data_IF_985413596874
#
_entry.id   IF_985413596874
#
_cell.length_a   1.000
_cell.length_b   1.000
_cell.length_c   1.000
_cell.angle_alpha   90.00
_cell.angle_beta   90.00
_cell.angle_gamma   90.00
#
_symmetry.space_group_name_H-M   'P 1'
#
loop_
_entity.id
_entity.type
_entity.pdbx_description
1 polymer ?
#
# COMPACT_ATOMS: atom_id res chain seq x y z
N UNK A 1 9.92 -41.00 7.98
CA UNK A 1 9.75 -40.58 8.61
C UNK A 1 9.84 -40.06 8.10
N UNK A 2 10.23 -40.18 8.35
CA UNK A 2 9.87 -39.39 8.48
C UNK A 2 10.02 -39.11 8.13
N UNK A 3 10.65 -38.99 7.84
CA UNK A 3 10.55 -38.49 7.81
C UNK A 3 10.10 -37.59 7.81
N UNK A 4 10.68 -37.45 7.67
CA UNK A 4 10.66 -36.97 7.70
C UNK A 4 10.44 -36.39 7.70
N UNK A 5 10.71 -36.42 7.77
CA UNK A 5 10.52 -35.91 7.53
C UNK A 5 9.75 -35.35 7.19
N UNK A 6 11.04 -34.67 7.16
CA UNK A 6 10.68 -34.12 7.01
C UNK A 6 10.24 -33.84 6.56
N UNK A 7 10.30 -33.59 6.46
CA UNK A 7 10.25 -32.81 6.51
C UNK A 7 10.29 -32.41 6.40
N UNK A 8 10.69 -32.04 6.28
CA UNK A 8 10.06 -31.76 6.17
C UNK A 8 10.36 -31.40 5.82
N UNK A 9 10.72 -31.12 5.77
CA UNK A 9 10.45 -30.37 5.84
C UNK A 9 10.30 -29.49 5.22
N UNK A 10 10.40 -29.71 5.13
CA UNK A 10 10.32 -29.27 5.37
C UNK A 10 10.28 -28.57 4.63
N UNK A 11 10.30 -28.54 4.76
CA UNK A 11 10.88 -27.72 4.17
C UNK A 11 10.42 -27.52 3.88
N UNK A 12 10.29 -27.21 3.85
CA UNK A 12 10.34 -26.73 3.46
C UNK A 12 9.76 -26.61 3.20
N UNK A 13 9.61 -26.78 3.14
CA UNK A 13 9.62 -25.67 2.88
C UNK A 13 9.24 -25.58 2.20
N UNK A 14 9.46 -25.18 2.38
CA UNK A 14 9.17 -25.16 2.08
C UNK A 14 8.99 -24.62 1.81
N UNK A 15 8.69 -24.02 1.48
CA UNK A 15 8.83 -24.05 1.08
C UNK A 15 8.35 -23.32 0.35
N UNK A 16 8.71 -23.57 0.50
CA UNK A 16 8.22 -22.93 -0.33
C UNK A 16 7.93 -22.58 -1.07
N UNK A 17 8.36 -22.40 -0.90
CA UNK A 17 8.05 -21.86 -1.42
C UNK A 17 7.81 -21.74 -1.87
N UNK A 18 8.06 -21.46 -2.02
CA UNK A 18 8.10 -21.01 -3.03
C UNK A 18 8.54 -20.61 -3.08
N UNK A 19 8.61 -21.38 -3.25
CA UNK A 19 8.39 -21.11 -4.21
C UNK A 19 8.29 -19.28 -4.31
N UNK A 20 8.38 -19.29 -4.28
CA UNK A 20 8.01 -17.89 -4.27
C UNK A 20 9.18 -17.01 -4.16
N UNK A 21 9.77 -16.40 -5.08
CA UNK A 21 10.80 -15.80 -4.89
C UNK A 21 11.06 -14.37 -4.82
N UNK A 22 11.62 -14.10 -3.68
CA UNK A 22 11.15 -12.55 -3.12
C UNK A 22 11.82 -11.89 -3.41
N UNK A 23 12.61 -12.40 -4.66
CA UNK A 23 13.77 -11.34 -5.61
C UNK A 23 12.55 -11.14 -7.06
N UNK A 24 11.41 -10.97 -7.08
CA UNK A 24 10.19 -10.81 -8.72
C UNK A 24 9.51 -10.10 -7.67
N UNK A 25 9.11 -9.55 -6.60
CA UNK A 25 8.75 -8.49 -6.16
C UNK A 25 8.88 -7.33 -6.17
N UNK A 26 8.36 -6.25 -6.59
CA UNK A 26 8.50 -4.84 -6.53
C UNK A 26 7.63 -4.44 -5.36
N UNK A 27 8.46 -3.23 -5.13
CA UNK A 27 7.57 -2.17 -3.95
C UNK A 27 7.62 -0.94 -4.17
N UNK A 28 6.25 -1.09 -3.97
CA UNK A 28 5.51 0.35 -4.13
C UNK A 28 5.54 1.39 -2.87
N UNK A 29 5.68 2.49 -3.04
CA UNK A 29 5.67 3.30 -1.47
C UNK A 29 4.92 4.48 -2.32
N UNK A 30 4.19 4.93 -0.93
CA UNK A 30 3.07 6.20 -1.00
C UNK A 30 3.53 6.81 0.31
N UNK A 31 4.63 8.24 0.08
CA UNK A 31 4.39 8.94 0.48
C UNK A 31 3.46 10.32 0.53
N UNK A 32 2.87 10.63 1.45
CA UNK A 32 1.42 11.73 1.38
C UNK A 32 2.32 12.74 2.78
N UNK A 33 1.57 14.13 2.21
CA UNK A 33 1.43 15.25 2.75
C UNK A 33 0.01 15.49 3.35
N UNK A 34 -0.08 15.68 4.05
CA UNK A 34 -1.81 16.60 4.32
C UNK A 34 -1.43 18.39 4.39
N UNK A 35 -1.84 19.01 3.90
CA UNK A 35 -1.82 20.55 3.20
C UNK A 35 -0.41 21.06 3.30
N UNK A 36 0.02 19.89 2.34
CA UNK A 36 1.36 20.38 2.22
C UNK A 36 2.46 20.05 3.06
N UNK A 37 2.55 19.46 4.35
CA UNK A 37 3.05 19.15 5.67
C UNK A 37 2.96 17.52 6.11
N UNK A 38 3.93 17.14 6.73
CA UNK A 38 4.16 15.66 7.23
C UNK A 38 4.12 16.15 8.87
N UNK A 39 2.80 17.25 9.25
CA UNK A 39 2.71 17.61 10.47
C UNK A 39 1.57 16.61 11.68
N UNK A 40 1.65 15.60 12.34
CA UNK A 40 1.08 15.16 12.40
C UNK A 40 -0.77 15.94 13.38
N UNK A 41 -0.44 16.78 13.85
CA UNK A 41 -1.23 18.03 14.11
C UNK A 41 -2.66 18.22 12.85
N UNK A 42 -1.49 17.75 11.31
CA UNK A 42 -2.40 18.40 10.13
C UNK A 42 -4.13 17.12 10.46
N UNK A 43 -3.36 16.07 10.60
CA UNK A 43 -4.03 14.72 10.62
C UNK A 43 -5.10 14.90 11.77
N UNK A 44 -4.65 15.44 13.27
CA UNK A 44 -5.85 15.38 14.14
C UNK A 44 -6.96 16.63 13.57
N UNK A 45 -6.55 17.60 13.41
CA UNK A 45 -7.13 18.31 12.80
C UNK A 45 -8.51 18.37 11.76
N UNK A 46 -7.76 17.36 11.03
CA UNK A 46 -8.57 16.86 10.17
C UNK A 46 -9.84 15.70 10.39
N UNK A 47 -9.20 14.97 11.63
CA UNK A 47 -10.14 14.23 12.00
C UNK A 47 -10.02 12.59 11.61
N UNK A 48 -8.77 12.50 10.95
CA UNK A 48 -7.98 11.86 10.01
C UNK A 48 -6.87 11.01 10.58
N UNK A 49 -7.91 9.62 10.46
CA UNK A 49 -7.23 8.41 11.55
C UNK A 49 -6.22 7.73 10.65
N UNK A 50 -6.53 7.26 9.46
CA UNK A 50 -6.30 6.20 8.24
C UNK A 50 -5.72 6.59 7.37
N UNK A 51 -4.49 5.96 6.32
CA UNK A 51 -4.62 6.07 5.35
C UNK A 51 -5.03 5.20 4.73
N UNK A 52 -5.81 5.01 3.61
CA UNK A 52 -6.23 3.97 2.78
C UNK A 52 -6.00 4.12 1.17
N UNK A 53 -5.27 2.93 0.40
CA UNK A 53 -4.57 2.89 -0.50
C UNK A 53 -5.46 1.67 -1.28
N UNK A 54 -6.39 1.79 -2.45
CA UNK A 54 -6.73 1.01 -2.94
C UNK A 54 -5.65 0.94 -4.50
N UNK A 55 -5.79 -0.47 -4.54
CA UNK A 55 -4.78 -1.16 -5.49
C UNK A 55 -5.47 -1.80 -6.95
N UNK A 56 -5.06 -1.54 -7.73
CA UNK A 56 -6.17 -2.02 -8.97
C UNK A 56 -5.02 -2.27 -10.21
N UNK A 57 -5.29 -3.49 -10.89
CA UNK A 57 -5.04 -3.38 -12.26
C UNK A 57 -5.28 -2.13 -13.26
N UNK A 58 -4.27 -2.03 -14.59
CA UNK A 58 -5.01 -0.98 -15.36
C UNK A 58 -6.21 -1.06 -15.96
N UNK A 59 -6.71 -2.45 -15.85
CA UNK A 59 -8.10 -3.12 -16.50
C UNK A 59 -9.28 -3.18 -15.29
N UNK A 60 -8.77 -2.61 -14.19
CA UNK A 60 -9.94 -2.42 -12.75
C UNK A 60 -9.82 -3.15 -11.77
N UNK A 61 -9.25 -4.60 -12.08
CA UNK A 61 -9.62 -5.72 -11.30
C UNK A 61 -8.74 -5.49 -10.22
N UNK A 62 -9.55 -5.93 -8.91
CA UNK A 62 -8.81 -5.28 -7.51
C UNK A 62 -8.17 -6.22 -7.14
N UNK A 63 -6.53 -5.40 -6.82
CA UNK A 63 -5.54 -6.21 -6.48
C UNK A 63 -5.02 -6.18 -4.44
N UNK A 64 -5.37 -4.86 -4.02
CA UNK A 64 -5.76 -4.91 -2.87
C UNK A 64 -6.04 -3.87 -2.21
N UNK A 65 -5.91 -3.77 -0.63
CA UNK A 65 -6.38 -2.76 0.55
C UNK A 65 -5.69 -2.53 1.05
N UNK A 66 -4.89 -1.20 1.48
CA UNK A 66 -3.66 -1.06 2.36
C UNK A 66 -4.16 -0.23 3.36
N UNK A 67 -3.59 -0.36 4.53
CA UNK A 67 -4.22 0.56 5.12
C UNK A 67 -2.65 1.41 6.44
N UNK A 68 -2.21 2.22 6.78
CA UNK A 68 -1.72 2.99 7.77
C UNK A 68 -2.04 3.86 8.56
N UNK A 69 -1.53 4.62 9.44
CA UNK A 69 -1.63 5.44 10.31
C UNK A 69 -1.79 7.14 9.48
N UNK A 70 -2.93 8.00 9.53
CA UNK A 70 -2.42 8.82 8.68
C UNK A 70 -1.23 10.01 9.28
N UNK A 71 -1.00 9.83 10.42
CA UNK A 71 -0.04 10.13 10.98
C UNK A 71 1.92 9.38 10.53
N UNK A 72 1.46 8.47 10.03
CA UNK A 72 2.93 8.05 9.61
C UNK A 72 3.13 8.30 8.53
N UNK A 73 2.74 8.96 7.53
CA UNK A 73 3.04 9.60 6.12
C UNK A 73 4.06 8.89 5.21
N UNK A 74 3.57 7.37 5.20
CA UNK A 74 4.44 6.82 4.43
C UNK A 74 3.93 5.42 4.23
N UNK A 75 3.52 4.52 3.50
CA UNK A 75 3.28 3.11 3.47
C UNK A 75 4.12 2.54 2.54
N UNK A 76 4.49 1.31 1.94
CA UNK A 76 5.20 0.42 1.41
C UNK A 76 4.50 -1.36 1.05
N UNK A 77 4.02 -1.29 -0.24
CA UNK A 77 3.96 -2.35 -0.44
C UNK A 77 4.18 -3.07 -1.23
N UNK A 78 4.38 -4.59 -1.33
CA UNK A 78 5.12 -5.31 -2.41
C UNK A 78 4.17 -5.84 -3.21
N UNK A 79 4.27 -5.90 -4.27
CA UNK A 79 3.36 -5.94 -5.78
C UNK A 79 4.15 -7.00 -6.41
N UNK A 80 2.93 -7.94 -7.16
CA UNK A 80 4.29 -8.60 -8.67
C UNK A 80 4.31 -7.02 -9.57
N UNK A 81 5.30 -7.90 -10.27
CA UNK A 81 5.33 -7.07 -11.48
C UNK A 81 3.93 -7.08 -11.61
N UNK A 82 4.05 -5.51 -13.24
CA UNK A 82 2.86 -5.72 -13.75
C UNK A 82 1.91 -4.14 -13.61
N UNK A 83 0.86 -3.80 -14.51
CA UNK A 83 0.44 -2.27 -14.40
C UNK A 83 -0.52 -2.18 -13.72
N UNK A 84 -0.66 -1.19 -13.03
CA UNK A 84 -1.04 -0.96 -11.90
C UNK A 84 -1.91 0.70 -12.08
N UNK A 85 -3.47 0.63 -11.22
CA UNK A 85 -3.72 1.97 -10.97
C UNK A 85 -3.83 2.37 -9.81
N UNK A 86 -3.91 3.10 -8.99
CA UNK A 86 -4.15 3.33 -7.55
C UNK A 86 -5.00 4.72 -7.10
N UNK A 87 -5.97 4.47 -5.65
CA UNK A 87 -6.23 5.66 -5.51
C UNK A 87 -6.01 5.72 -3.39
N UNK A 88 -5.84 7.18 -3.22
CA UNK A 88 -5.73 7.05 -1.84
C UNK A 88 -6.76 7.87 -1.11
N UNK A 89 -7.13 7.60 -0.18
CA UNK A 89 -8.52 8.39 1.14
C UNK A 89 -7.64 8.49 2.29
N UNK A 90 -8.18 9.43 3.21
CA UNK A 90 -8.00 9.68 4.70
C UNK A 90 -9.69 9.43 5.25
N UNK A 91 -9.39 7.96 6.21
CA UNK A 91 -10.52 8.10 6.78
C UNK A 91 -10.91 8.58 7.95
N UNK A 92 -11.73 8.59 9.31
CA UNK A 92 -11.39 8.83 10.26
C UNK A 92 -11.53 7.52 11.07
N UNK A 93 -12.02 7.45 12.44
CA UNK A 93 -11.76 6.29 13.64
C UNK A 93 -12.86 5.20 12.91
N UNK A 94 -14.02 5.73 12.54
CA UNK A 94 -15.16 5.20 12.34
C UNK A 94 -15.04 4.17 10.54
N UNK A 95 -13.96 4.52 9.79
CA UNK A 95 -13.57 4.03 8.37
C UNK A 95 -14.43 5.23 7.52
N UNK A 96 -14.93 6.38 8.20
CA UNK A 96 -16.04 6.83 7.20
C UNK A 96 -14.40 8.15 6.25
N UNK A 97 -14.79 8.63 5.06
CA UNK A 97 -14.25 9.04 4.22
C UNK A 97 -14.00 10.74 4.86
N UNK A 98 -12.77 11.23 4.91
CA UNK A 98 -12.74 12.65 5.51
C UNK A 98 -12.18 13.54 4.44
N UNK A 99 -11.36 13.00 3.44
CA UNK A 99 -10.93 13.86 2.26
C UNK A 99 -11.61 13.13 1.06
N UNK A 100 -11.75 13.77 -0.33
CA UNK A 100 -11.84 12.90 -1.37
C UNK A 100 -11.01 12.28 -1.71
N UNK A 101 -11.14 11.67 -2.69
CA UNK A 101 -10.52 10.51 -3.05
C UNK A 101 -8.83 11.33 -4.19
N UNK A 102 -7.89 10.57 -4.07
CA UNK A 102 -7.13 11.23 -5.26
C UNK A 102 -6.60 10.13 -5.58
N UNK A 103 -6.28 10.07 -6.95
CA UNK A 103 -6.29 8.92 -7.84
C UNK A 103 -4.70 9.07 -8.46
N UNK A 104 -4.39 8.27 -8.13
CA UNK A 104 -2.84 8.15 -8.76
C UNK A 104 -2.33 7.98 -9.82
N UNK A 105 -1.16 8.39 -10.64
CA UNK A 105 -1.02 8.09 -12.11
C UNK A 105 -0.69 6.32 -12.06
N UNK A 106 -1.36 6.10 -13.49
CA UNK A 106 -1.22 4.67 -13.84
C UNK A 106 0.37 4.45 -13.56
N UNK A 107 0.62 3.47 -12.92
CA UNK A 107 2.23 2.79 -12.90
C UNK A 107 2.59 1.68 -13.59
N UNK A 108 3.79 1.19 -13.46
CA UNK A 108 4.11 -0.59 -13.94
C UNK A 108 5.46 -0.31 -13.28
N UNK A 109 5.45 -1.45 -12.62
CA UNK A 109 5.96 -2.42 -11.76
C UNK A 109 7.13 -3.71 -12.08
N UNK A 110 7.92 -3.40 -12.65
CA UNK A 110 9.36 -4.58 -13.09
C UNK A 110 9.97 -4.94 -11.85
N UNK A 111 10.20 -6.38 -12.32
CA UNK A 111 11.04 -6.97 -11.05
C UNK A 111 11.75 -6.48 -10.40
N UNK A 112 11.84 -6.60 -9.25
CA UNK A 112 12.72 -5.17 -8.33
C UNK A 112 12.58 -4.49 -7.94
N UNK A 113 11.58 -3.73 -9.06
CA UNK A 113 11.85 -2.23 -9.06
C UNK A 113 11.21 -1.35 -7.49
N UNK A 114 11.45 -0.04 -7.52
CA UNK A 114 11.18 0.51 -5.81
C UNK A 114 10.82 1.63 -6.76
N UNK A 115 9.33 1.90 -6.68
CA UNK A 115 8.85 3.05 -7.02
C UNK A 115 8.49 3.67 -6.06
N UNK A 116 8.45 5.15 -5.68
CA UNK A 116 7.66 6.23 -4.62
C UNK A 116 7.23 7.08 -5.28
N UNK A 117 6.32 7.40 -4.95
CA UNK A 117 4.85 8.28 -5.20
C UNK A 117 4.40 8.80 -4.29
N UNK A 118 4.49 10.07 -4.29
CA UNK A 118 4.11 11.40 -3.35
C UNK A 118 2.64 11.50 -3.82
N UNK A 119 1.68 12.08 -2.53
CA UNK A 119 0.22 12.48 -2.57
C UNK A 119 0.19 13.35 -1.39
N UNK A 120 -0.33 14.25 -1.68
CA UNK A 120 -1.49 15.42 -1.08
C UNK A 120 -2.55 15.71 -0.98
N UNK A 121 -2.57 15.36 0.15
CA UNK A 121 -4.42 15.93 0.54
C UNK A 121 -4.93 17.33 0.91
N UNK A 122 -5.03 18.31 0.10
CA UNK A 122 -4.87 19.64 0.24
C UNK A 122 -6.04 19.86 1.39
N UNK A 123 -6.04 21.03 2.01
CA UNK A 123 -7.10 21.57 3.16
C UNK A 123 -8.65 21.32 2.27
N UNK A 124 -8.81 21.51 1.64
CA UNK A 124 -9.62 22.25 0.46
C UNK A 124 -10.67 20.69 0.09
N UNK A 125 -9.54 19.28 0.34
CA UNK A 125 -9.91 18.12 0.03
C UNK A 125 -11.12 17.69 1.12
N UNK A 126 -10.64 18.12 2.28
CA UNK A 126 -11.94 17.53 3.72
C UNK A 126 -12.86 18.08 3.79
N UNK A 127 -13.87 17.23 4.02
CA UNK A 127 -15.41 17.50 4.59
C UNK A 127 -15.76 18.18 5.47
#
# INVERSE_FOLDING_TARGET
MRTLGLLLLGCSGCIIATDHDPGFAATFTVDWTVDGTTERAECRQGDATSFDLIVETRSGAFVGEYEADCEDFEISVDLPPGRYQASAVLLDSRGDERTTQVDLDPFSLYEGDELIVDVDFPARSFY
#
